data_IF_642075523700
#
_entry.id   IF_642075523700
#
_cell.length_a   1.000
_cell.length_b   1.000
_cell.length_c   1.000
_cell.angle_alpha   90.00
_cell.angle_beta   90.00
_cell.angle_gamma   90.00
#
_symmetry.space_group_name_H-M   'P 1'
#
loop_
_entity.id
_entity.type
_entity.pdbx_description
1 polymer ?
#
# COMPACT_ATOMS: atom_id res chain seq x y z
N UNK A 1 -13.14 14.97 -6.13
CA UNK A 1 -12.37 13.58 -5.47
C UNK A 1 -11.68 13.22 -5.95
N UNK A 2 -10.70 13.56 -5.46
CA UNK A 2 -8.90 12.88 -6.43
C UNK A 2 -8.81 11.70 -6.41
N UNK A 3 -9.21 11.40 -7.78
CA UNK A 3 -8.69 9.52 -8.00
C UNK A 3 -7.05 9.41 -7.79
N UNK A 4 -7.43 8.09 -7.55
CA UNK A 4 -6.21 7.08 -7.53
C UNK A 4 -5.31 7.43 -8.64
N UNK A 5 -4.41 8.70 -8.92
CA UNK A 5 -3.39 8.29 -9.87
C UNK A 5 -2.20 7.55 -9.83
N UNK A 6 -1.68 7.21 -9.10
CA UNK A 6 -0.97 6.13 -8.89
C UNK A 6 -0.89 4.97 -9.63
N UNK A 7 -1.71 4.49 -9.96
CA UNK A 7 -1.61 3.49 -10.61
C UNK A 7 -1.74 3.79 -12.58
N UNK A 8 -1.00 3.24 -13.71
CA UNK A 8 -1.13 3.57 -14.97
C UNK A 8 -2.04 3.72 -15.23
N UNK A 9 -2.34 4.49 -16.56
CA UNK A 9 -3.76 4.74 -16.92
C UNK A 9 -4.77 3.84 -17.65
N UNK A 10 -4.26 2.48 -17.76
CA UNK A 10 -4.50 1.57 -18.23
C UNK A 10 -5.33 0.50 -17.04
N UNK A 11 -4.97 0.77 -15.83
CA UNK A 11 -5.54 0.37 -14.59
C UNK A 11 -6.24 1.14 -13.70
N UNK A 12 -6.43 2.59 -13.91
CA UNK A 12 -7.43 3.49 -14.08
C UNK A 12 -8.42 3.24 -14.91
N UNK A 13 -8.78 3.43 -16.02
CA UNK A 13 -9.61 3.13 -16.84
C UNK A 13 -10.60 1.49 -16.53
N UNK A 14 -10.20 0.31 -16.12
CA UNK A 14 -10.35 -0.31 -15.19
C UNK A 14 -10.59 -0.50 -13.62
N UNK A 15 -10.69 0.94 -13.05
CA UNK A 15 -10.09 0.89 -11.59
C UNK A 15 -11.75 2.11 -11.37
N UNK A 16 -12.09 2.95 -12.24
CA UNK A 16 -12.77 4.10 -11.54
C UNK A 16 -14.19 3.18 -11.66
N UNK A 17 -14.86 2.27 -12.17
CA UNK A 17 -16.16 1.72 -12.03
C UNK A 17 -16.07 0.66 -11.24
N UNK A 18 -14.82 -0.44 -10.80
CA UNK A 18 -15.36 -1.60 -9.69
C UNK A 18 -14.65 -1.02 -8.21
N UNK A 19 -13.29 -0.36 -8.53
CA UNK A 19 -12.18 -0.45 -7.55
C UNK A 19 -12.07 1.00 -6.35
N UNK A 20 -12.92 1.90 -7.21
CA UNK A 20 -13.42 2.95 -5.85
C UNK A 20 -13.67 2.79 -4.59
N UNK A 21 -15.21 1.67 -4.56
CA UNK A 21 -15.63 1.22 -3.27
C UNK A 21 -14.75 0.60 -3.06
N UNK A 22 -13.95 -0.25 -3.63
CA UNK A 22 -13.45 -0.99 -3.04
C UNK A 22 -11.93 -1.09 -2.25
N UNK A 23 -10.92 0.62 -2.66
CA UNK A 23 -10.16 0.96 -2.16
C UNK A 23 -10.18 1.14 -0.89
N UNK A 24 -11.33 1.65 -0.07
CA UNK A 24 -11.91 1.63 1.19
C UNK A 24 -12.13 0.66 1.99
N UNK A 25 -11.87 -0.79 1.09
CA UNK A 25 -12.43 -1.57 1.43
C UNK A 25 -11.26 -2.45 1.81
N UNK A 26 -9.84 -2.32 2.10
CA UNK A 26 -8.24 -3.11 1.99
C UNK A 26 -8.68 -3.67 4.33
N UNK A 27 -9.22 -4.26 4.54
CA UNK A 27 -9.32 -4.80 5.77
C UNK A 27 -7.98 -4.72 6.32
N UNK A 28 -7.44 -3.40 7.01
CA UNK A 28 -6.25 -3.24 7.98
C UNK A 28 -5.94 -4.22 9.25
N UNK A 29 -5.27 -4.83 8.80
CA UNK A 29 -4.50 -5.97 10.19
C UNK A 29 -4.74 -5.90 11.26
N UNK A 30 -5.27 -6.16 11.65
CA UNK A 30 -5.12 -5.20 13.64
C UNK A 30 -4.07 -5.59 14.38
N UNK A 31 -3.97 -6.83 14.07
CA UNK A 31 -3.02 -7.74 15.17
C UNK A 31 -1.45 -7.46 15.14
N UNK A 32 -0.51 -7.81 15.85
CA UNK A 32 0.83 -7.68 15.75
C UNK A 32 1.52 -8.83 14.91
N UNK A 33 2.14 -8.61 14.02
CA UNK A 33 2.84 -10.00 13.15
C UNK A 33 4.26 -9.05 12.36
N UNK A 34 4.14 -9.77 11.29
CA UNK A 34 5.46 -8.95 10.47
C UNK A 34 4.42 -8.66 9.02
N UNK A 35 4.63 -7.44 8.67
CA UNK A 35 3.47 -7.24 7.17
C UNK A 35 4.95 -6.51 6.53
N UNK A 36 4.51 -6.90 5.37
CA UNK A 36 5.04 -6.03 4.51
C UNK A 36 3.90 -5.29 3.86
N UNK A 37 3.60 -3.24 3.31
CA UNK A 37 2.54 -3.00 2.70
C UNK A 37 3.33 -2.04 1.53
N UNK A 38 2.26 -1.95 0.93
CA UNK A 38 2.31 -0.30 -0.17
C UNK A 38 1.22 0.42 0.05
N UNK A 39 1.26 1.71 0.31
CA UNK A 39 0.77 2.77 0.42
C UNK A 39 0.33 3.82 -1.05
N UNK A 40 -0.42 3.97 -1.54
CA UNK A 40 -0.77 5.06 -2.43
C UNK A 40 -0.55 6.39 -1.99
N UNK A 41 0.04 7.69 -2.06
CA UNK A 41 -0.11 8.94 -1.15
C UNK A 41 -0.32 9.39 -2.20
N UNK A 42 -0.88 10.60 -1.90
CA UNK A 42 -1.37 11.69 -2.85
C UNK A 42 -1.12 12.39 -3.82
N UNK A 43 0.37 12.54 -3.90
CA UNK A 43 0.86 12.72 -5.23
C UNK A 43 1.40 11.75 -6.15
N UNK A 44 0.53 10.41 -6.07
CA UNK A 44 0.54 9.23 -6.86
C UNK A 44 1.59 8.22 -6.57
N UNK A 45 2.35 8.16 -5.90
CA UNK A 45 3.24 7.54 -5.21
C UNK A 45 3.17 6.55 -4.78
N UNK A 46 4.31 5.37 -5.12
CA UNK A 46 3.91 4.56 -4.19
C UNK A 46 4.97 4.16 -2.91
N UNK A 47 4.54 4.38 -2.11
CA UNK A 47 5.44 4.11 -0.93
C UNK A 47 5.44 2.43 -0.03
N UNK A 48 6.98 1.67 0.12
CA UNK A 48 6.51 0.29 0.15
C UNK A 48 7.19 0.28 1.77
N UNK A 49 7.05 -0.28 2.70
CA UNK A 49 7.56 -0.54 3.92
C UNK A 49 7.05 -1.88 4.55
N UNK A 50 7.92 -1.93 5.74
CA UNK A 50 7.59 -3.07 6.68
C UNK A 50 7.22 -2.38 8.12
N UNK A 51 6.31 -2.96 8.91
CA UNK A 51 5.82 -2.82 9.99
C UNK A 51 5.29 -4.12 10.88
N UNK A 52 5.11 -4.15 12.24
CA UNK A 52 4.84 -5.36 12.52
C UNK A 52 2.76 -4.84 13.17
N UNK A 53 2.74 -3.73 12.96
CA UNK A 53 1.34 -3.45 12.90
C UNK A 53 0.79 -2.47 12.01
N UNK A 54 0.03 -2.83 10.73
CA UNK A 54 -0.40 -1.92 9.63
C UNK A 54 -1.25 -1.02 10.29
N UNK A 55 -2.12 -0.92 10.93
CA UNK A 55 -3.23 0.17 11.37
C UNK A 55 -2.47 1.07 11.92
N UNK A 56 -1.49 0.94 13.08
CA UNK A 56 -0.92 1.93 13.79
C UNK A 56 -0.19 2.87 12.92
N UNK A 57 0.78 2.05 12.06
CA UNK A 57 1.84 2.51 11.24
C UNK A 57 0.99 3.65 10.31
N UNK A 58 -0.34 3.07 9.72
CA UNK A 58 -1.25 4.00 8.77
C UNK A 58 -1.80 5.11 9.16
N UNK A 59 -2.02 4.97 10.67
CA UNK A 59 -2.57 5.97 11.43
C UNK A 59 -1.63 7.25 11.49
N UNK A 60 -0.32 6.75 12.00
CA UNK A 60 0.87 7.51 12.31
C UNK A 60 1.01 8.32 11.40
N UNK A 61 0.92 7.77 9.95
CA UNK A 61 1.03 8.23 8.53
C UNK A 61 0.10 9.47 8.21
N UNK A 62 -0.70 9.36 8.57
CA UNK A 62 -2.14 10.17 8.44
C UNK A 62 -2.01 11.21 9.36
N UNK A 63 -2.01 10.80 10.81
CA UNK A 63 -1.30 11.96 11.76
C UNK A 63 -0.48 13.16 11.53
N UNK A 64 -0.02 12.65 10.95
CA UNK A 64 1.71 13.02 10.72
C UNK A 64 2.58 13.08 10.95
N UNK A 65 2.26 12.18 11.77
CA UNK A 65 3.49 11.54 13.32
C UNK A 65 4.76 10.92 12.10
N UNK A 66 4.29 10.01 10.81
CA UNK A 66 4.82 9.13 10.59
C UNK A 66 5.91 9.65 9.41
N UNK A 67 6.97 8.99 8.62
CA UNK A 67 7.97 9.36 8.12
C UNK A 67 7.83 10.54 7.42
N UNK A 68 9.50 11.53 7.20
CA UNK A 68 9.26 13.20 6.64
C UNK A 68 8.48 12.66 5.30
N UNK A 69 9.08 11.59 4.84
CA UNK A 69 8.38 11.44 3.08
C UNK A 69 6.60 11.53 2.78
N UNK A 70 6.09 11.27 3.70
CA UNK A 70 4.52 10.90 3.90
C UNK A 70 4.14 12.10 4.53
N UNK A 71 4.52 12.58 5.66
CA UNK A 71 3.96 13.76 6.49
C UNK A 71 3.47 14.89 5.41
N UNK A 72 4.23 15.22 4.21
CA UNK A 72 3.69 16.49 3.15
C UNK A 72 2.58 15.34 2.11
N UNK A 73 2.82 14.35 2.24
CA UNK A 73 1.82 13.67 1.18
C UNK A 73 0.43 12.62 1.78
N UNK A 74 0.02 13.62 2.59
CA UNK A 74 -1.72 12.78 3.12
C UNK A 74 -2.80 13.59 1.93
N UNK A 75 -3.46 12.32 2.01
CA UNK A 75 -4.03 11.51 3.12
C UNK A 75 -3.61 9.86 2.36
N UNK A 76 -2.76 9.12 2.50
CA UNK A 76 -2.18 7.85 2.45
C UNK A 76 -3.15 6.68 2.70
N UNK A 77 -3.70 6.13 1.08
CA UNK A 77 -4.04 5.03 1.26
C UNK A 77 -3.62 3.51 0.77
N UNK A 78 -3.68 3.07 1.48
CA UNK A 78 -3.67 0.92 1.71
C UNK A 78 -3.90 0.41 0.16
N UNK A 79 -3.09 0.51 -0.53
CA UNK A 79 -3.03 -0.98 -1.38
C UNK A 79 -2.65 -2.46 -1.62
N UNK A 80 -1.70 -2.59 -0.82
CA UNK A 80 -1.28 -3.87 -0.83
C UNK A 80 -0.29 -4.23 0.99
N UNK A 81 -1.08 -5.43 1.35
CA UNK A 81 -0.67 -5.92 2.64
C UNK A 81 0.16 -7.26 2.24
N UNK A 82 0.40 -8.18 3.10
CA UNK A 82 0.86 -8.99 3.10
C UNK A 82 1.84 -9.87 4.21
N UNK A 83 1.40 -10.84 5.27
CA UNK A 83 2.10 -11.28 6.11
C UNK A 83 3.10 -12.60 5.85
N UNK A 84 3.66 -12.53 6.70
CA UNK A 84 5.43 -13.09 7.05
C UNK A 84 5.33 -13.47 8.63
N UNK A 85 5.98 -14.90 8.41
CA UNK A 85 6.45 -15.69 9.39
C UNK A 85 7.65 -14.68 10.17
N UNK A 86 8.26 -14.04 10.05
CA UNK A 86 9.59 -13.28 10.45
C UNK A 86 9.86 -11.97 9.93
N UNK A 87 10.56 -11.06 10.89
CA UNK A 87 11.09 -10.02 10.59
C UNK A 87 11.78 -9.77 9.36
N UNK A 88 13.18 -10.86 9.32
CA UNK A 88 14.17 -11.34 8.10
C UNK A 88 13.26 -11.62 7.12
N UNK A 89 11.72 -12.19 6.82
CA UNK A 89 10.84 -12.40 5.72
C UNK A 89 10.83 -10.92 5.41
N UNK A 90 10.05 -10.04 6.17
CA UNK A 90 9.14 -9.09 5.82
C UNK A 90 10.93 -7.59 5.66
N UNK A 91 11.60 -7.93 5.78
CA UNK A 91 12.99 -7.31 5.38
C UNK A 91 13.01 -7.64 3.38
N UNK A 92 13.65 -8.68 4.06
CA UNK A 92 13.84 -9.76 2.23
C UNK A 92 13.06 -8.72 1.50
N UNK A 93 11.34 -9.37 1.74
CA UNK A 93 10.60 -9.01 1.07
C UNK A 93 9.98 -7.32 0.72
N UNK A 94 10.41 -6.67 1.58
CA UNK A 94 10.42 -5.10 1.40
C UNK A 94 11.31 -4.75 0.11
N UNK A 95 12.74 -5.26 0.73
CA UNK A 95 14.01 -5.01 -0.74
C UNK A 95 13.38 -5.13 -1.69
N UNK A 96 13.15 -6.97 -1.82
CA UNK A 96 12.55 -7.21 -3.32
C UNK A 96 11.07 -5.98 -3.86
N UNK A 97 10.42 -5.99 -3.08
CA UNK A 97 9.43 -4.79 -3.89
C UNK A 97 9.99 -3.66 -3.80
N UNK A 98 11.10 -2.91 -3.48
CA UNK A 98 11.39 -2.08 -3.74
C UNK A 98 12.16 -1.96 -5.03
N UNK A 99 12.96 -3.15 -5.48
CA UNK A 99 13.41 -3.09 -7.10
C UNK A 99 12.42 -3.46 -7.97
N UNK A 100 11.39 -3.35 -7.88
CA UNK A 100 10.07 -3.86 -8.42
C UNK A 100 10.05 -2.84 -9.10
N UNK A 101 9.91 -2.91 -10.91
CA UNK A 101 9.38 -1.33 -11.33
C UNK A 101 7.50 -1.21 -10.57
N UNK A 102 7.45 -0.14 -11.44
CA UNK A 102 5.81 0.64 -10.85
C UNK A 102 4.80 -0.57 -12.04
N UNK A 103 5.19 -1.43 -12.80
CA UNK A 103 4.15 -2.04 -13.24
C UNK A 103 3.90 -3.65 -12.48
N UNK A 104 5.17 -3.96 -12.14
CA UNK A 104 5.45 -5.33 -10.92
C UNK A 104 4.71 -4.68 -9.87
N UNK A 105 4.57 -3.84 -9.45
CA UNK A 105 4.33 -3.59 -7.90
C UNK A 105 2.62 -3.22 -8.46
N UNK A 106 2.43 -2.88 -9.44
CA UNK A 106 0.81 -2.83 -10.44
C UNK A 106 0.17 -4.10 -10.19
N UNK A 107 1.19 -5.17 -10.95
CA UNK A 107 0.49 -6.75 -10.86
C UNK A 107 0.27 -7.41 -9.28
N UNK A 108 1.05 -7.01 -8.85
CA UNK A 108 1.02 -7.37 -7.32
C UNK A 108 -0.16 -7.16 -6.24
N UNK A 109 -0.16 -5.37 -6.85
CA UNK A 109 -1.42 -5.11 -6.06
C UNK A 109 -2.93 -5.64 -6.51
N UNK A 110 -2.79 -5.79 -7.96
CA UNK A 110 -3.78 -6.37 -8.39
C UNK A 110 -3.91 -8.02 -8.34
N UNK A 111 -3.41 -8.54 -7.86
CA UNK A 111 -3.02 -10.66 -8.06
C UNK A 111 -3.57 -10.55 -6.50
N UNK A 112 -3.26 -9.48 -5.32
CA UNK A 112 -4.00 -9.33 -4.06
C UNK A 112 -5.56 -9.04 -4.23
N UNK A 113 -6.08 -8.36 -4.97
CA UNK A 113 -6.92 -8.20 -4.88
C UNK A 113 -8.09 -9.35 -5.61
N UNK A 114 -7.59 -10.29 -6.89
CA UNK A 114 -8.04 -11.16 -7.38
C UNK A 114 -8.03 -12.32 -6.18
N UNK A 115 -7.48 -12.33 -5.22
CA UNK A 115 -7.46 -13.44 -4.09
C UNK A 115 -8.66 -13.04 -3.24
N UNK A 116 -9.09 -11.89 -2.95
CA UNK A 116 -10.62 -12.03 -2.26
C UNK A 116 -12.06 -11.33 -3.21
#
# INVERSE_FOLDING_TARGET
>A
MSKLQCLSAEINAKANAEIFPVLQAFSVPEDNGYYVYMVCCSDNTLYTGWTTNVRKRLDTHNAGKGAKYTKIRRPVRLVYVEELASKQDAMKREYAIKQYTRKEKEKLIWAKWKEK
#
